data_IF_043548076930
#
_entry.id   IF_043548076930
#
_cell.length_a   1.000
_cell.length_b   1.000
_cell.length_c   1.000
_cell.angle_alpha   90.00
_cell.angle_beta   90.00
_cell.angle_gamma   90.00
#
_symmetry.space_group_name_H-M   'P 1'
#
loop_
_entity.id
_entity.type
_entity.pdbx_description
1 polymer ?
#
# COMPACT_ATOMS: atom_id res chain seq x y z
N UNK A 1 14.98 4.97 -10.16
CA UNK A 1 13.68 5.86 -9.61
C UNK A 1 13.82 7.46 -9.57
N UNK A 2 15.11 7.90 -8.94
CA UNK A 2 15.85 9.31 -9.27
C UNK A 2 15.65 9.81 -10.66
N UNK A 3 16.10 9.19 -11.39
CA UNK A 3 15.88 9.55 -13.14
C UNK A 3 14.55 9.75 -13.49
N UNK A 4 13.92 9.03 -12.84
CA UNK A 4 12.28 9.35 -13.41
C UNK A 4 11.77 10.51 -12.93
N UNK A 5 12.04 10.68 -11.40
CA UNK A 5 12.00 11.81 -11.13
C UNK A 5 12.00 13.12 -11.73
N UNK A 6 13.49 13.09 -12.11
CA UNK A 6 14.15 14.32 -12.67
C UNK A 6 13.47 14.45 -14.05
N UNK A 7 12.93 13.53 -14.40
CA UNK A 7 12.02 13.55 -15.89
C UNK A 7 10.89 14.02 -15.61
N UNK A 8 10.02 13.79 -15.06
CA UNK A 8 8.94 14.11 -14.33
C UNK A 8 8.83 15.49 -13.52
N UNK A 9 9.99 15.88 -12.64
CA UNK A 9 9.67 17.61 -12.47
C UNK A 9 10.10 18.48 -13.62
N UNK A 10 11.56 17.91 -14.65
CA UNK A 10 11.69 18.85 -15.38
C UNK A 10 10.36 19.30 -16.58
N UNK A 11 9.34 18.07 -16.75
CA UNK A 11 7.97 18.17 -17.68
C UNK A 11 6.91 18.73 -16.45
N UNK A 12 7.44 18.55 -14.94
CA UNK A 12 6.07 19.30 -14.46
C UNK A 12 6.47 19.74 -13.03
N UNK A 13 7.26 21.21 -13.24
CA UNK A 13 7.88 21.65 -12.57
C UNK A 13 7.17 22.23 -11.25
N UNK A 14 5.51 21.94 -11.42
CA UNK A 14 4.94 22.35 -10.24
C UNK A 14 4.39 21.05 -9.10
N UNK A 15 5.61 19.78 -9.54
CA UNK A 15 5.52 18.81 -9.17
C UNK A 15 5.84 19.23 -7.34
N UNK A 16 4.91 18.24 -6.38
CA UNK A 16 5.28 19.06 -5.15
C UNK A 16 5.05 17.83 -4.05
N UNK A 17 4.87 16.36 -4.75
CA UNK A 17 4.62 15.14 -4.07
C UNK A 17 5.03 14.21 -4.55
N UNK A 18 5.99 13.37 -3.72
CA UNK A 18 6.38 11.92 -4.37
C UNK A 18 5.78 10.98 -3.08
N UNK A 19 4.86 9.75 -3.49
CA UNK A 19 4.35 8.73 -2.98
C UNK A 19 5.26 7.88 -3.22
N UNK A 20 5.42 7.10 -2.20
CA UNK A 20 5.65 5.47 -2.44
C UNK A 20 4.47 4.84 -1.82
N UNK A 21 4.00 3.54 -3.00
CA UNK A 21 2.29 3.34 -2.88
C UNK A 21 2.20 2.03 -3.11
N UNK A 22 3.67 1.18 -3.41
CA UNK A 22 3.64 0.10 -3.87
C UNK A 22 4.36 -0.07 -5.73
N UNK A 23 4.52 -1.16 -5.91
CA UNK A 23 3.74 -2.87 -5.51
C UNK A 23 4.83 -3.13 -4.26
N UNK A 24 3.91 -3.97 -3.67
CA UNK A 24 4.49 -4.24 -2.57
C UNK A 24 4.48 -3.65 -1.28
N UNK A 25 5.38 -3.80 -0.06
CA UNK A 25 5.45 -2.27 0.98
C UNK A 25 6.67 -1.85 0.89
N UNK A 26 5.83 -0.17 1.01
CA UNK A 26 7.52 0.19 1.46
C UNK A 26 8.98 -0.18 2.21
N UNK A 27 8.11 -0.63 3.24
CA UNK A 27 9.10 -0.95 4.28
C UNK A 27 9.79 -1.99 3.99
N UNK A 28 9.25 -3.15 2.75
CA UNK A 28 9.67 -4.56 2.84
C UNK A 28 11.21 -3.95 2.00
N UNK A 29 11.91 -3.10 1.61
CA UNK A 29 13.09 -3.25 1.30
C UNK A 29 13.33 -1.56 1.80
N UNK A 30 13.72 -1.39 2.63
CA UNK A 30 13.88 0.18 3.38
C UNK A 30 15.03 1.09 2.99
N UNK A 31 16.37 -0.13 3.02
CA UNK A 31 17.46 0.79 2.56
C UNK A 31 17.50 1.29 1.01
N UNK A 32 16.52 0.80 0.08
CA UNK A 32 16.64 1.13 -1.15
C UNK A 32 15.61 2.15 -1.32
N UNK A 33 13.91 2.01 -0.58
CA UNK A 33 13.09 2.81 -0.02
C UNK A 33 13.73 4.45 0.68
N UNK A 34 14.53 4.40 1.23
CA UNK A 34 15.03 5.54 2.15
C UNK A 34 16.55 6.54 1.00
N UNK A 35 17.23 5.44 0.65
CA UNK A 35 17.98 5.94 -0.41
C UNK A 35 17.24 7.07 -1.33
N UNK A 36 16.36 6.28 -2.07
CA UNK A 36 15.87 6.72 -3.09
C UNK A 36 15.32 8.14 -2.88
N UNK A 37 14.38 8.29 -1.67
CA UNK A 37 14.04 9.38 -0.94
C UNK A 37 15.06 10.39 -0.82
N UNK A 38 16.15 10.01 -0.04
CA UNK A 38 17.47 11.24 0.38
C UNK A 38 17.89 11.64 -1.18
N UNK A 39 18.37 11.03 -2.09
CA UNK A 39 18.47 11.27 -3.45
C UNK A 39 17.81 12.38 -3.92
N UNK A 40 15.97 11.56 -3.87
CA UNK A 40 14.96 12.90 -4.04
C UNK A 40 15.40 14.48 -3.94
N UNK A 41 15.18 13.91 -2.35
CA UNK A 41 15.32 15.01 -1.48
C UNK A 41 16.68 16.37 -1.46
N UNK A 42 17.88 15.55 -1.91
CA UNK A 42 18.93 16.60 -2.45
C UNK A 42 18.96 17.15 -3.85
N UNK A 43 17.74 16.68 -4.55
CA UNK A 43 18.12 17.64 -5.90
C UNK A 43 16.10 18.68 -5.90
N UNK A 44 15.66 18.04 -4.64
CA UNK A 44 14.11 19.16 -4.73
C UNK A 44 14.30 19.00 -2.48
N UNK A 45 14.61 19.96 -2.28
CA UNK A 45 14.58 19.94 -0.53
C UNK A 45 12.84 20.49 -0.32
N UNK A 46 12.05 20.64 -1.10
CA UNK A 46 10.73 21.41 -1.00
C UNK A 46 9.96 20.58 -0.66
N UNK A 47 9.89 19.25 -1.71
CA UNK A 47 9.18 18.05 -2.16
C UNK A 47 8.53 17.46 -1.06
N UNK A 48 7.14 17.00 -0.87
CA UNK A 48 6.69 16.47 -0.05
C UNK A 48 6.78 14.86 0.35
N UNK A 49 7.38 14.28 0.76
CA UNK A 49 7.39 12.94 0.97
C UNK A 49 5.81 12.09 1.56
N UNK A 50 4.89 11.18 0.71
CA UNK A 50 3.93 10.34 1.44
C UNK A 50 4.28 8.63 1.50
N UNK A 51 4.48 8.42 2.02
CA UNK A 51 4.70 6.81 2.21
C UNK A 51 3.25 6.09 2.61
N UNK A 52 3.34 4.58 2.24
CA UNK A 52 1.83 3.88 2.48
C UNK A 52 2.34 2.63 2.37
N UNK A 53 2.26 1.89 3.71
CA UNK A 53 3.08 0.97 4.46
C UNK A 53 1.60 -0.38 5.35
N UNK A 54 1.57 -1.64 4.91
CA UNK A 54 0.49 -2.41 5.73
C UNK A 54 1.44 -2.71 7.36
N UNK A 55 2.00 -1.58 7.80
CA UNK A 55 2.54 -1.44 9.37
C UNK A 55 3.24 -2.32 10.19
N UNK A 56 3.38 -3.88 9.01
CA UNK A 56 4.17 -4.73 9.90
C UNK A 56 5.69 -4.32 10.35
N UNK A 57 6.44 -3.70 9.48
CA UNK A 57 8.03 -3.33 10.07
C UNK A 57 7.97 -1.57 10.25
N UNK A 58 6.60 -0.83 10.71
CA UNK A 58 6.76 0.71 10.81
C UNK A 58 7.11 0.67 11.86
N UNK A 59 6.95 -0.07 13.31
CA UNK A 59 7.99 0.39 14.52
C UNK A 59 9.39 0.66 14.44
N UNK A 60 10.06 0.48 13.34
CA UNK A 60 11.23 -0.09 13.41
C UNK A 60 11.89 1.30 12.56
N UNK A 61 10.50 1.67 11.86
CA UNK A 61 11.55 2.73 10.36
C UNK A 61 11.00 3.65 10.55
N UNK A 62 9.69 4.46 11.77
CA UNK A 62 9.81 5.47 11.95
C UNK A 62 10.63 6.98 12.01
N UNK A 63 11.67 6.68 13.08
CA UNK A 63 12.71 7.94 13.38
C UNK A 63 13.47 7.37 11.15
N UNK A 64 13.81 6.49 10.90
CA UNK A 64 14.18 6.83 9.59
C UNK A 64 13.18 7.84 8.59
N UNK A 65 11.78 7.40 8.58
CA UNK A 65 10.96 8.00 7.61
C UNK A 65 11.70 9.91 8.23
N UNK A 66 11.32 9.79 9.64
CA UNK A 66 11.31 11.66 10.06
C UNK A 66 12.56 12.08 9.43
N UNK A 67 13.99 11.31 9.53
CA UNK A 67 15.17 11.74 9.17
C UNK A 67 15.52 12.05 7.96
N UNK A 68 14.63 11.86 6.96
CA UNK A 68 14.35 11.40 5.39
C UNK A 68 13.28 13.05 5.00
N UNK A 69 12.53 12.92 5.86
CA UNK A 69 11.52 14.17 5.87
C UNK A 69 9.93 13.60 4.93
N UNK A 70 9.87 12.38 5.62
CA UNK A 70 8.50 11.77 5.24
C UNK A 70 7.41 12.52 6.24
N UNK A 71 7.10 13.48 5.07
CA UNK A 71 5.30 14.34 6.55
C UNK A 71 4.24 13.66 6.26
N UNK A 72 4.10 12.62 5.48
CA UNK A 72 2.48 11.79 5.34
C UNK A 72 3.04 10.48 5.18
N UNK A 73 2.51 9.42 5.82
CA UNK A 73 2.23 8.11 6.12
C UNK A 73 0.77 7.44 5.82
N UNK A 74 0.41 6.54 5.15
CA UNK A 74 -0.82 6.24 5.04
C UNK A 74 -0.52 4.72 5.47
N UNK A 75 -1.63 4.05 6.58
CA UNK A 75 -1.12 2.92 7.27
C UNK A 75 -2.23 2.49 6.78
N UNK A 76 -2.56 0.86 6.12
CA UNK A 76 -3.76 -0.03 5.92
C UNK A 76 -4.34 -0.91 7.39
N UNK A 77 -5.12 -0.65 7.63
CA UNK A 77 -5.45 -1.09 8.75
C UNK A 77 -7.04 -1.86 8.96
N UNK A 78 -6.88 -3.08 8.85
CA UNK A 78 -8.09 -4.13 8.39
C UNK A 78 -9.23 -4.23 9.37
N UNK A 79 -8.93 -4.48 10.66
CA UNK A 79 -9.22 -4.90 11.63
C UNK A 79 -8.39 -4.75 12.76
N UNK A 80 -8.88 -4.72 14.04
CA UNK A 80 -8.22 -4.62 15.60
C UNK A 80 -8.77 -5.75 16.42
N UNK A 81 -8.68 -6.54 16.03
CA UNK A 81 -9.38 -7.46 16.48
C UNK A 81 -8.51 -8.60 16.02
N UNK A 82 -7.63 -9.46 16.37
CA UNK A 82 -7.23 -10.37 15.57
C UNK A 82 -7.92 -11.58 15.20
N UNK A 83 -8.82 -12.23 15.93
CA UNK A 83 -9.94 -12.76 15.46
C UNK A 83 -10.31 -12.43 13.99
N UNK A 84 -10.88 -11.33 13.75
CA UNK A 84 -11.31 -11.16 12.21
C UNK A 84 -9.75 -10.56 11.57
N UNK A 85 -8.70 -10.16 11.82
CA UNK A 85 -7.68 -10.21 11.01
C UNK A 85 -7.18 -11.69 10.64
N UNK A 86 -7.20 -12.75 11.61
CA UNK A 86 -7.36 -14.23 10.98
C UNK A 86 -7.78 -14.29 9.66
N UNK A 87 -8.85 -13.60 9.54
CA UNK A 87 -10.13 -14.10 8.55
C UNK A 87 -9.45 -13.58 7.05
N UNK A 88 -8.62 -12.16 7.47
CA UNK A 88 -8.17 -11.12 6.09
C UNK A 88 -6.42 -11.71 5.92
N UNK A 89 -6.17 -12.05 6.94
CA UNK A 89 -4.26 -12.31 6.95
C UNK A 89 -4.26 -13.84 6.71
N UNK A 90 -3.29 -14.49 5.54
CA UNK A 90 -3.15 -15.67 5.38
C UNK A 90 -2.00 -15.81 6.75
N UNK A 91 -0.90 -15.02 6.23
CA UNK A 91 0.31 -15.27 7.27
C UNK A 91 0.87 -13.53 7.16
N UNK A 92 1.52 -13.81 8.10
CA UNK A 92 3.00 -12.63 8.63
C UNK A 92 4.09 -13.20 8.25
N UNK A 93 4.99 -12.45 7.33
CA UNK A 93 6.49 -12.24 7.86
C UNK A 93 7.55 -11.42 8.49
N UNK A 94 7.77 -12.16 9.46
CA UNK A 94 8.12 -10.84 10.47
C UNK A 94 9.64 -11.38 10.77
N UNK A 95 10.68 -10.84 10.98
CA UNK A 95 12.10 -10.68 11.59
C UNK A 95 12.92 -12.65 11.17
N UNK A 96 12.40 -12.61 10.01
CA UNK A 96 12.72 -14.21 9.77
C UNK A 96 12.18 -15.40 10.20
N UNK A 97 10.76 -15.02 10.77
CA UNK A 97 9.83 -15.53 11.10
C UNK A 97 9.05 -15.61 10.41
N UNK A 98 7.67 -16.91 10.05
CA UNK A 98 6.43 -16.99 9.34
C UNK A 98 5.35 -17.58 10.38
N UNK A 99 4.48 -16.43 10.51
CA UNK A 99 3.44 -16.20 11.23
C UNK A 99 1.75 -16.94 10.76
N UNK A 100 1.12 -17.50 11.37
CA UNK A 100 -0.49 -17.72 10.79
C UNK A 100 -1.63 -17.49 11.66
N UNK A 101 -2.83 -17.66 11.36
CA UNK A 101 -4.01 -17.25 11.92
C UNK A 101 -3.77 -16.03 12.86
N UNK A 102 -4.43 -16.41 13.93
CA UNK A 102 -4.48 -15.35 14.94
C UNK A 102 -3.09 -14.49 15.22
N UNK A 103 -2.47 -15.42 14.94
CA UNK A 103 -0.74 -15.09 15.95
C UNK A 103 -0.67 -14.41 15.04
N UNK A 104 -0.33 -13.95 13.42
CA UNK A 104 -0.24 -13.43 12.57
C UNK A 104 -0.94 -12.05 12.70
N UNK A 105 -2.11 -12.41 12.88
CA UNK A 105 -2.84 -11.08 12.94
C UNK A 105 -2.73 -9.89 14.40
N UNK A 106 -2.40 -10.98 15.35
CA UNK A 106 -2.20 -9.99 16.40
C UNK A 106 -0.71 -9.38 16.82
N UNK A 107 0.37 -10.02 16.04
CA UNK A 107 1.66 -9.58 15.76
C UNK A 107 1.56 -8.22 14.74
N UNK A 108 1.01 -7.98 13.38
CA UNK A 108 0.61 -6.88 12.49
C UNK A 108 -0.14 -6.10 13.39
N UNK A 109 -1.04 -6.19 14.46
CA UNK A 109 -1.69 -5.01 14.89
C UNK A 109 -1.27 -4.26 15.42
N UNK A 110 -0.24 -5.43 16.46
CA UNK A 110 0.75 -4.87 17.50
C UNK A 110 1.37 -3.94 17.31
N UNK A 111 2.51 -4.60 16.03
CA UNK A 111 3.51 -3.08 15.01
C UNK A 111 2.67 -2.40 14.42
N UNK A 112 0.90 -1.99 14.03
CA UNK A 112 0.49 -1.17 13.96
C UNK A 112 0.54 -0.30 14.45
N UNK A 113 -0.41 -0.71 15.70
CA UNK A 113 -0.70 0.12 17.04
C UNK A 113 0.99 0.49 17.43
N UNK A 114 1.68 0.29 17.53
CA UNK A 114 2.71 0.82 17.86
C UNK A 114 3.60 1.73 17.21
N UNK A 115 3.46 2.00 15.78
CA UNK A 115 4.00 2.51 14.60
C UNK A 115 3.13 3.60 14.58
N UNK A 116 1.84 3.44 14.51
CA UNK A 116 1.02 4.70 14.11
C UNK A 116 1.05 6.22 15.55
N UNK A 117 1.38 5.06 16.74
CA UNK A 117 1.76 6.13 17.78
C UNK A 117 3.28 6.50 18.22
N UNK A 118 4.11 5.49 16.74
CA UNK A 118 5.31 6.27 17.19
C UNK A 118 4.98 7.87 15.87
N UNK A 119 4.71 7.40 14.64
CA UNK A 119 4.46 8.57 13.88
C UNK A 119 3.89 9.66 14.25
N UNK A 120 2.55 9.76 15.14
CA UNK A 120 2.44 10.85 16.03
C UNK A 120 3.29 11.71 16.52
N UNK A 121 3.52 10.72 17.52
CA UNK A 121 4.92 11.50 18.18
C UNK A 121 6.10 12.02 16.99
N UNK A 122 6.53 11.94 16.33
CA UNK A 122 7.74 11.99 15.04
C UNK A 122 6.76 13.29 14.82
N UNK A 123 5.74 13.74 14.52
CA UNK A 123 4.88 14.32 14.39
C UNK A 123 5.01 14.21 12.47
N UNK A 124 4.46 12.90 11.77
CA UNK A 124 4.26 12.67 10.69
C UNK A 124 2.52 12.65 10.18
N UNK A 125 2.26 13.12 9.41
CA UNK A 125 0.54 12.86 9.58
C UNK A 125 0.46 11.77 8.79
N UNK A 126 -0.64 10.77 9.69
CA UNK A 126 -1.43 9.52 9.42
C UNK A 126 -2.81 9.44 9.12
N UNK A 127 -2.68 8.90 8.13
CA UNK A 127 -3.95 8.75 7.21
C UNK A 127 -4.12 6.71 7.51
N UNK A 128 -5.14 6.84 7.65
CA UNK A 128 -5.74 5.25 7.80
C UNK A 128 -6.45 4.27 6.79
N UNK A 129 -5.87 3.53 6.00
CA UNK A 129 -6.65 3.13 4.46
C UNK A 129 -7.37 1.97 5.36
N UNK A 130 -8.72 1.45 5.19
CA UNK A 130 -9.70 0.05 5.79
C UNK A 130 -10.21 -0.40 4.54
N UNK A 131 -9.86 -1.33 4.13
CA UNK A 131 -11.03 -2.10 3.04
C UNK A 131 -12.32 -2.79 3.69
N UNK A 132 -12.96 -2.42 3.40
CA UNK A 132 -14.40 -2.95 3.48
C UNK A 132 -14.67 -4.25 2.83
N UNK A 133 -14.30 -5.38 3.45
CA UNK A 133 -14.49 -6.84 3.25
C UNK A 133 -16.00 -7.35 3.67
N UNK A 134 -17.02 -7.25 2.59
CA UNK A 134 -19.09 -7.44 3.38
C UNK A 134 -18.83 -8.86 4.16
N UNK A 135 -19.41 -9.01 5.27
CA UNK A 135 -19.33 -10.02 6.27
C UNK A 135 -18.08 -10.64 6.98
N UNK A 136 -17.39 -9.92 6.60
CA UNK A 136 -15.77 -10.30 7.55
C UNK A 136 -15.26 -9.23 8.36
N UNK A 137 -15.35 -7.51 8.10
CA UNK A 137 -14.78 -7.16 8.63
C UNK A 137 -15.90 -5.38 9.03
N UNK A 138 -17.13 -4.98 7.91
CA UNK A 138 -17.63 -4.21 7.76
C UNK A 138 -18.66 -3.71 9.21
N UNK A 139 -19.27 -4.32 9.81
CA UNK A 139 -19.38 -4.12 11.20
C UNK A 139 -18.37 -4.02 12.38
N UNK A 140 -17.09 -4.39 12.14
CA UNK A 140 -15.88 -3.86 12.83
C UNK A 140 -15.24 -2.70 12.62
N UNK A 141 -15.07 -1.91 11.57
CA UNK A 141 -15.00 -0.73 10.93
C UNK A 141 -15.35 0.67 11.96
N UNK A 142 -16.48 0.70 12.65
CA UNK A 142 -16.33 1.48 13.41
C UNK A 142 -15.13 1.33 14.78
N UNK A 143 -15.42 0.41 15.06
CA UNK A 143 -14.20 0.38 16.05
C UNK A 143 -12.47 0.52 15.40
N UNK A 144 -12.60 0.21 14.17
CA UNK A 144 -11.04 0.53 13.86
C UNK A 144 -10.88 2.11 13.68
N UNK A 145 -12.02 2.65 13.12
CA UNK A 145 -11.93 4.31 13.49
C UNK A 145 -11.66 4.86 14.68
N UNK A 146 -12.67 4.30 15.98
CA UNK A 146 -12.31 4.82 16.95
C UNK A 146 -10.92 4.50 17.71
N UNK A 147 -10.43 3.32 17.21
CA UNK A 147 -8.89 2.93 17.50
C UNK A 147 -8.06 3.73 17.43
N UNK A 148 -8.51 4.08 15.60
CA UNK A 148 -6.70 4.83 14.91
C UNK A 148 -7.11 6.27 15.39
N UNK A 149 -8.12 6.92 15.76
CA UNK A 149 -8.27 8.36 16.25
C UNK A 149 -7.28 8.80 17.56
N UNK A 150 -7.96 7.07 18.55
CA UNK A 150 -7.45 7.34 19.60
C UNK A 150 -5.60 7.35 19.82
N UNK A 151 -5.20 6.82 18.75
CA UNK A 151 -3.69 6.79 18.07
C UNK A 151 -3.45 7.84 17.32
N UNK A 152 -4.02 8.71 17.00
CA UNK A 152 -3.53 10.54 16.45
C UNK A 152 -3.56 10.25 15.26
N UNK A 153 -4.28 8.90 14.41
CA UNK A 153 -4.66 9.48 13.19
C UNK A 153 -5.67 10.48 12.64
N UNK A 154 -5.59 11.21 11.30
CA UNK A 154 -5.93 12.44 10.79
C UNK A 154 -7.02 12.03 10.26
N UNK A 155 -7.42 11.04 9.53
CA UNK A 155 -8.10 10.76 9.15
C UNK A 155 -8.03 9.36 7.96
N UNK A 156 -9.99 8.72 8.10
CA UNK A 156 -9.26 7.45 7.62
C UNK A 156 -10.14 7.65 6.17
N UNK A 157 -9.47 6.50 4.91
CA UNK A 157 -10.11 6.22 4.09
C UNK A 157 -10.74 4.69 3.65
N UNK A 158 -12.35 4.66 3.91
CA UNK A 158 -12.81 3.21 4.44
C UNK A 158 -12.66 3.38 2.84
N UNK A 159 -12.36 2.06 2.17
CA UNK A 159 -12.16 1.63 0.54
C UNK A 159 -13.20 0.59 0.24
N UNK A 160 -13.73 -0.20 -0.37
CA UNK A 160 -14.53 -1.19 -1.13
C UNK A 160 -14.03 -2.16 -1.55
N UNK A 161 -13.64 -3.41 -1.21
CA UNK A 161 -12.71 -4.43 -1.75
C UNK A 161 -12.94 -4.26 -3.57
N UNK A 162 -11.89 -4.38 -4.10
CA UNK A 162 -11.92 -5.03 -5.16
C UNK A 162 -11.00 -6.17 -5.91
N UNK A 163 -12.57 -7.39 -5.71
CA UNK A 163 -12.50 -8.87 -5.62
C UNK A 163 -11.07 -8.96 -6.85
N UNK A 164 -9.99 -9.91 -6.61
CA UNK A 164 -9.66 -10.20 -7.52
C UNK A 164 -9.35 -11.54 -7.97
N UNK A 165 -9.64 -11.90 -9.22
CA UNK A 165 -9.56 -13.73 -9.66
C UNK A 165 -8.50 -14.81 -8.96
N UNK A 166 -8.74 -15.40 -8.86
CA UNK A 166 -7.87 -16.66 -7.85
C UNK A 166 -7.49 -16.09 -6.28
N UNK A 167 -8.03 -15.02 -5.83
CA UNK A 167 -7.57 -14.98 -4.89
C UNK A 167 -9.02 -15.07 -3.75
N UNK A 168 -8.96 -15.27 -2.22
CA UNK A 168 -9.84 -16.11 -1.47
C UNK A 168 -10.91 -14.82 -1.44
N UNK A 169 -11.09 -14.12 -1.55
CA UNK A 169 -11.73 -13.06 -1.93
C UNK A 169 -12.87 -13.05 -3.03
N UNK A 170 -12.11 -13.75 -4.26
CA UNK A 170 -12.74 -13.40 -5.58
C UNK A 170 -14.41 -13.25 -5.29
N UNK A 171 -14.83 -14.44 -4.64
CA UNK A 171 -16.50 -14.47 -4.59
C UNK A 171 -17.15 -13.59 -3.04
N UNK A 172 -16.36 -12.68 -2.84
CA UNK A 172 -17.07 -12.01 -1.60
C UNK A 172 -18.13 -11.13 -2.19
N UNK A 173 -19.17 -10.66 -1.77
CA UNK A 173 -20.01 -9.70 -2.25
C UNK A 173 -19.72 -8.57 -2.06
N UNK A 174 -20.04 -8.01 -3.51
CA UNK A 174 -19.69 -6.36 -3.65
C UNK A 174 -20.43 -5.41 -2.65
N UNK A 175 -19.28 -4.55 -2.04
CA UNK A 175 -20.16 -3.84 -1.52
C UNK A 175 -20.28 -2.41 -2.55
N UNK A 176 -21.87 -2.28 -2.15
CA UNK A 176 -22.33 -0.87 -3.05
C UNK A 176 -22.16 0.58 -2.45
N UNK A 177 -21.30 1.43 -3.55
CA UNK A 177 -21.31 2.90 -3.42
C UNK A 177 -22.53 3.37 -1.79
N UNK A 178 -23.91 3.11 -2.07
CA UNK A 178 -24.34 3.43 -0.80
C UNK A 178 -23.82 2.61 0.29
N UNK A 179 -23.82 1.62 0.68
CA UNK A 179 -22.85 0.82 1.76
C UNK A 179 -21.81 1.51 2.28
N UNK A 180 -21.12 1.92 1.50
CA UNK A 180 -19.93 2.40 1.67
C UNK A 180 -19.64 3.80 1.70
N UNK A 181 -20.79 4.30 1.26
CA UNK A 181 -20.85 6.39 1.81
C UNK A 181 -21.97 6.39 2.98
N UNK A 182 -22.87 5.40 3.44
CA UNK A 182 -23.69 5.28 5.05
C UNK A 182 -22.43 5.29 6.00
N UNK A 183 -21.37 3.73 5.85
CA UNK A 183 -20.81 3.58 6.90
C UNK A 183 -19.70 5.15 6.53
N UNK A 184 -18.82 5.73 5.86
CA UNK A 184 -18.33 6.80 5.82
C UNK A 184 -19.13 7.53 6.94
N UNK A 185 -19.85 7.93 6.71
CA UNK A 185 -20.99 8.95 7.12
C UNK A 185 -21.27 8.53 8.66
N UNK A 186 -21.62 7.22 8.72
CA UNK A 186 -21.35 6.47 10.52
C UNK A 186 -20.14 7.44 10.95
N UNK A 187 -19.26 7.13 10.45
CA UNK A 187 -17.62 7.32 10.89
C UNK A 187 -17.44 8.64 11.16
N UNK A 188 -17.58 9.27 10.34
CA UNK A 188 -17.39 10.77 10.00
C UNK A 188 -17.54 11.30 10.97
N UNK A 189 -18.30 11.41 12.21
CA UNK A 189 -18.62 12.12 13.39
C UNK A 189 -17.00 11.95 14.64
N UNK A 190 -16.69 10.48 14.45
CA UNK A 190 -15.48 9.74 15.27
C UNK A 190 -14.14 10.43 14.53
N UNK A 191 -13.92 10.06 13.35
CA UNK A 191 -13.11 10.89 12.73
C UNK A 191 -12.67 10.95 11.27
N UNK A 192 -12.21 12.36 10.96
CA UNK A 192 -13.17 12.55 9.03
C UNK A 192 -12.32 11.52 7.98
N UNK A 193 -13.27 11.34 7.34
CA UNK A 193 -13.42 10.16 6.43
C UNK A 193 -12.77 11.38 4.97
N UNK A 194 -11.89 10.56 4.18
CA UNK A 194 -11.54 10.60 2.91
C UNK A 194 -12.49 10.14 1.52
N UNK A 195 -12.82 11.39 1.63
CA UNK A 195 -13.98 11.10 0.01
C UNK A 195 -13.63 10.99 -1.20
N UNK A 196 -12.35 11.63 -1.51
CA UNK A 196 -12.11 11.80 -2.87
C UNK A 196 -10.75 11.05 -3.30
N UNK A 197 -11.22 9.78 -2.87
CA UNK A 197 -9.93 8.39 -2.85
C UNK A 197 -10.04 7.93 -4.33
N UNK A 198 -9.42 8.65 -5.21
CA UNK A 198 -9.42 7.36 -6.42
C UNK A 198 -8.25 6.52 -6.87
N UNK A 199 -7.83 5.70 -5.92
CA UNK A 199 -7.33 4.83 -5.70
C UNK A 199 -5.84 4.93 -6.61
N UNK A 200 -5.03 5.63 -5.52
CA UNK A 200 -3.48 5.87 -5.62
C UNK A 200 -2.87 4.43 -6.42
N UNK A 201 -2.06 4.57 -7.32
CA UNK A 201 -1.68 3.81 -8.08
C UNK A 201 0.01 4.04 -7.99
N UNK A 202 0.73 2.93 -7.78
CA UNK A 202 2.37 3.32 -7.51
C UNK A 202 2.79 3.73 -9.17
N UNK A 203 2.54 3.50 -9.97
CA UNK A 203 2.88 4.45 -10.90
C UNK A 203 2.31 5.69 -11.82
N UNK A 204 1.42 5.71 -10.95
CA UNK A 204 0.50 7.59 -10.90
C UNK A 204 1.61 8.35 -11.24
N UNK A 205 1.28 9.35 -12.31
CA UNK A 205 1.83 10.49 -12.39
C UNK A 205 1.02 11.54 -13.38
N UNK A 206 0.87 12.59 -12.34
CA UNK A 206 -0.16 13.82 -12.92
C UNK A 206 -0.82 13.78 -11.58
N UNK A 207 -1.81 15.06 -11.83
CA UNK A 207 -3.30 14.99 -11.09
C UNK A 207 -4.51 14.41 -10.97
N UNK A 208 -5.35 14.47 -9.87
CA UNK A 208 -5.96 13.42 -9.80
C UNK A 208 -7.21 13.58 -11.19
N UNK A 209 -7.16 12.65 -11.83
CA UNK A 209 -7.90 13.15 -12.87
C UNK A 209 -7.63 13.70 -14.46
N UNK A 210 -5.98 13.34 -13.86
CA UNK A 210 -5.28 14.02 -15.63
C UNK A 210 -4.06 12.83 -15.04
N UNK A 211 -4.38 11.49 -15.02
CA UNK A 211 -2.96 10.55 -15.33
C UNK A 211 -2.59 10.44 -16.58
N UNK A 212 -1.24 11.24 -16.04
CA UNK A 212 0.14 11.03 -17.05
C UNK A 212 1.38 10.09 -17.66
N UNK A 213 0.70 8.86 -16.35
CA UNK A 213 1.67 7.66 -15.83
C UNK A 213 2.26 7.08 -17.61
N UNK A 214 1.46 6.80 -18.32
CA UNK A 214 1.64 6.71 -19.80
C UNK A 214 2.65 7.10 -20.17
N UNK A 215 2.80 8.33 -20.28
CA UNK A 215 4.12 9.20 -20.71
C UNK A 215 5.74 9.04 -20.34
N UNK A 216 5.45 8.25 -19.31
CA UNK A 216 6.24 8.08 -17.90
C UNK A 216 7.14 6.53 -17.75
N UNK A 217 6.48 5.55 -18.57
CA UNK A 217 6.82 4.42 -18.82
C UNK A 217 7.78 4.15 -19.50
N UNK A 218 8.92 2.78 -19.15
CA UNK A 218 10.00 2.62 -19.39
C UNK A 218 9.69 2.06 -20.89
N UNK A 219 10.44 2.78 -21.98
CA UNK A 219 10.34 1.43 -23.55
C UNK A 219 9.92 0.39 -23.30
N UNK A 220 9.26 -0.47 -23.61
CA UNK A 220 8.97 -2.01 -23.50
C UNK A 220 10.85 -2.39 -23.68
N UNK A 221 10.86 -2.99 -22.99
CA UNK A 221 12.49 -3.76 -22.62
C UNK A 221 12.72 -4.72 -23.64
N UNK A 222 13.46 -4.84 -24.80
CA UNK A 222 13.51 -5.72 -25.73
C UNK A 222 13.42 -6.82 -24.84
N UNK A 223 12.75 -7.90 -25.55
CA UNK A 223 12.55 -9.35 -24.61
C UNK A 223 13.72 -10.11 -24.95
N UNK A 224 14.03 -10.82 -23.62
CA UNK A 224 15.33 -11.55 -23.63
C UNK A 224 14.53 -12.40 -24.46
N UNK A 225 15.42 -13.12 -25.61
CA UNK A 225 15.28 -14.22 -25.87
C UNK A 225 15.03 -15.52 -25.07
N UNK A 226 13.95 -16.41 -25.46
CA UNK A 226 14.04 -16.99 -24.64
C UNK A 226 14.98 -18.07 -24.71
N UNK A 227 15.91 -18.58 -23.50
CA UNK A 227 16.79 -19.49 -23.69
C UNK A 227 15.72 -20.66 -22.87
N UNK A 228 16.19 -21.82 -22.68
CA UNK A 228 15.44 -23.05 -22.38
C UNK A 228 15.63 -23.35 -21.70
N UNK A 229 15.43 -23.78 -20.41
CA UNK A 229 15.36 -23.58 -19.03
C UNK A 229 16.35 -24.86 -18.65
N UNK A 230 17.09 -24.18 -17.70
CA UNK A 230 18.17 -24.73 -17.24
C UNK A 230 17.74 -25.75 -15.54
N UNK A 231 17.82 -26.38 -15.56
CA UNK A 231 17.70 -27.67 -14.38
C UNK A 231 16.91 -27.23 -12.79
N UNK A 232 16.28 -28.12 -12.26
CA UNK A 232 15.34 -27.48 -10.98
C UNK A 232 16.02 -27.43 -10.09
N UNK A 233 16.17 -26.41 -9.35
CA UNK A 233 16.81 -25.47 -8.43
C UNK A 233 15.52 -25.68 -7.28
N UNK A 234 15.40 -25.99 -6.35
CA UNK A 234 14.68 -26.24 -5.11
C UNK A 234 13.89 -25.38 -4.61
N UNK A 235 12.66 -25.46 -4.53
CA UNK A 235 11.50 -24.90 -3.97
C UNK A 235 11.92 -23.10 -4.17
N UNK A 236 11.41 -22.62 -5.05
CA UNK A 236 11.26 -21.51 -5.67
C UNK A 236 9.94 -20.33 -4.94
N UNK A 237 10.14 -19.61 -4.73
CA UNK A 237 9.42 -18.50 -4.33
C UNK A 237 8.39 -18.29 -5.68
N UNK A 238 7.26 -18.57 -5.48
CA UNK A 238 5.84 -18.05 -6.19
C UNK A 238 5.67 -16.32 -6.62
N UNK A 239 5.89 -16.15 -7.64
CA UNK A 239 5.69 -14.66 -7.81
C UNK A 239 4.59 -14.50 -8.87
N UNK A 240 3.51 -13.78 -8.11
CA UNK A 240 1.89 -14.18 -9.39
C UNK A 240 3.00 -12.30 -9.80
N UNK A 241 2.96 -12.17 -11.33
CA UNK A 241 2.93 -11.02 -11.67
C UNK A 241 1.17 -10.45 -12.79
N UNK A 242 0.96 -9.25 -12.85
CA UNK A 242 0.01 -9.06 -13.12
C UNK A 242 0.65 -8.30 -14.82
N UNK A 243 0.14 -8.98 -15.90
CA UNK A 243 0.97 -9.18 -16.98
C UNK A 243 -0.20 -8.84 -18.18
N UNK A 244 0.00 -8.19 -19.58
CA UNK A 244 -1.00 -8.65 -20.49
C UNK A 244 -0.16 -10.40 -21.23
N UNK A 245 1.29 -10.10 -21.00
CA UNK A 245 2.55 -11.38 -21.90
C UNK A 245 2.90 -11.90 -21.49
N UNK A 246 3.08 -11.63 -20.15
CA UNK A 246 3.78 -12.30 -19.48
C UNK A 246 5.19 -12.25 -18.91
N UNK A 247 5.52 -11.24 -20.05
CA UNK A 247 7.11 -10.76 -20.29
C UNK A 247 7.50 -9.39 -19.41
N UNK A 248 6.09 -8.76 -18.90
CA UNK A 248 6.50 -7.51 -18.49
C UNK A 248 5.38 -7.28 -17.32
N UNK A 249 5.61 -6.73 -16.08
CA UNK A 249 5.01 -5.88 -15.36
C UNK A 249 4.03 -4.52 -15.99
N UNK A 250 3.10 -5.18 -16.99
CA UNK A 250 2.32 -4.44 -17.61
C UNK A 250 0.92 -3.93 -16.86
N UNK A 251 0.50 -4.61 -16.05
CA UNK A 251 -1.05 -4.31 -15.49
C UNK A 251 -0.83 -3.84 -14.56
N UNK A 252 -2.12 -3.14 -13.73
CA UNK A 252 -2.48 -2.78 -12.35
C UNK A 252 -3.13 -4.50 -11.83
N UNK A 253 -2.76 -4.79 -10.88
CA UNK A 253 -2.59 -5.70 -9.70
C UNK A 253 -4.43 -6.35 -9.75
N UNK A 254 -5.13 -4.99 -9.95
CA UNK A 254 -6.61 -4.86 -9.63
C UNK A 254 -7.81 -4.50 -11.03
N UNK A 255 -6.49 -4.99 -12.22
CA UNK A 255 -7.13 -4.58 -13.42
C UNK A 255 -6.83 -5.56 -14.42
N UNK A 256 -6.13 -6.70 -14.03
CA UNK A 256 -5.71 -7.56 -15.12
C UNK A 256 -6.23 -8.51 -14.78
N UNK A 257 -6.86 -8.89 -16.22
CA UNK A 257 -7.36 -10.71 -16.23
C UNK A 257 -6.67 -11.69 -16.44
N UNK A 258 -5.13 -11.42 -16.69
CA UNK A 258 -4.29 -12.56 -16.37
C UNK A 258 -3.24 -12.39 -15.26
N UNK A 259 -2.19 -13.78 -14.43
CA UNK A 259 -1.37 -13.22 -13.65
C UNK A 259 -0.46 -14.71 -14.18
N UNK A 260 0.36 -14.62 -14.49
CA UNK A 260 1.55 -15.20 -14.67
C UNK A 260 1.98 -15.34 -13.57
N UNK A 261 2.28 -17.18 -13.49
CA UNK A 261 3.28 -17.42 -11.92
C UNK A 261 4.38 -17.69 -12.57
N UNK A 262 5.36 -17.50 -11.58
CA UNK A 262 6.79 -17.15 -12.08
C UNK A 262 7.18 -18.26 -11.08
N UNK A 263 7.94 -19.57 -10.41
CA UNK A 263 8.87 -20.49 -9.73
C UNK A 263 10.20 -20.23 -9.37
#
# INVERSE_FOLDING_TARGET
ALERFLQVKRDMPNLTVVGIAGPGDSLANPEATFRTLELIRREDPEITFCMSTNGLALPEFVEDMRRVGVSHATVTINAVDPAIGAQIYRYAEYRGGRYTGETAAALLLANQMAGLRALTRAGIVCKVNTVMLKGINDAHIPRVVETVRDLGAELTNIMQLIPVKGSVFENLPLVSNKELMDLRKSCEPTLRQMYHCKQCRADAVGLLGDDRSIDYRPPAAAQPTQEAPATPVARGIRIAVASKTGATVDQHFGQTDQFYIYE
#
